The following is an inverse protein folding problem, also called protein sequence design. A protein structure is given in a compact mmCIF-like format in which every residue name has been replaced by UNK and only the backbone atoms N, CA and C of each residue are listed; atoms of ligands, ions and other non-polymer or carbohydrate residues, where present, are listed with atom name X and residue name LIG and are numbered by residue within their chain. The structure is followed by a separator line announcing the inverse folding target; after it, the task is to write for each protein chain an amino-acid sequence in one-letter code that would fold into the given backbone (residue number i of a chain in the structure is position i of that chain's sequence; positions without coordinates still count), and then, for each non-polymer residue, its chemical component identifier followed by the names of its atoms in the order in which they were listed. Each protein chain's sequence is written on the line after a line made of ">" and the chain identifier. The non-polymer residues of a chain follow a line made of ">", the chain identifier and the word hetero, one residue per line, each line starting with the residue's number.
data_IF_640331869645
#
_entry.id   IF_640331869645
#
_cell.length_a   1.000
_cell.length_b   1.000
_cell.length_c   1.000
_cell.angle_alpha   90.00
_cell.angle_beta   90.00
_cell.angle_gamma   90.00
#
_symmetry.space_group_name_H-M   'P 1'
#
loop_
_entity.id
_entity.type
_entity.pdbx_description
1 polymer ?
#
# COMPACT_ATOMS: atom_id res chain seq x y z
N UNK A 1 -3.82 10.66 13.48
CA UNK A 1 -4.00 11.04 11.82
C UNK A 1 -4.59 12.67 12.54
N UNK A 2 -4.19 13.19 13.87
CA UNK A 2 -4.76 14.28 14.20
C UNK A 2 -5.55 15.23 14.21
N UNK A 3 -6.71 14.20 13.83
CA UNK A 3 -8.30 14.51 13.58
C UNK A 3 -9.00 14.73 14.86
N UNK A 4 -9.45 15.75 15.20
CA UNK A 4 -10.17 15.69 16.44
C UNK A 4 -11.49 14.65 16.21
N UNK A 5 -11.98 14.56 17.73
CA UNK A 5 -13.18 13.56 17.90
C UNK A 5 -13.90 13.98 16.92
N UNK A 6 -14.81 14.89 16.93
CA UNK A 6 -15.99 15.50 15.81
C UNK A 6 -15.80 15.06 14.48
N UNK A 7 -14.71 15.54 13.95
CA UNK A 7 -14.28 15.15 12.36
C UNK A 7 -14.49 13.59 11.93
N UNK A 8 -13.47 12.63 13.31
CA UNK A 8 -13.61 11.62 13.41
C UNK A 8 -14.90 10.54 13.17
N UNK A 9 -16.21 11.34 14.19
CA UNK A 9 -16.97 11.23 13.96
C UNK A 9 -18.13 11.42 12.54
N UNK A 10 -17.64 12.30 12.32
CA UNK A 10 -18.26 12.61 10.72
C UNK A 10 -17.79 11.82 9.62
N UNK A 11 -17.11 11.03 10.29
CA UNK A 11 -16.18 10.26 9.04
C UNK A 11 -16.65 9.03 9.38
N UNK A 12 -17.26 8.25 10.73
CA UNK A 12 -17.36 7.19 10.64
C UNK A 12 -17.97 6.19 9.91
N UNK A 13 -19.02 6.45 9.46
CA UNK A 13 -20.16 5.90 8.54
C UNK A 13 -19.20 5.23 7.27
N UNK A 14 -18.37 6.35 6.54
CA UNK A 14 -17.99 6.58 5.32
C UNK A 14 -16.26 5.05 5.77
N UNK A 15 -15.74 5.19 7.06
CA UNK A 15 -14.89 4.55 7.27
C UNK A 15 -15.32 2.86 7.39
N UNK A 16 -16.52 2.81 8.15
CA UNK A 16 -17.02 1.84 8.50
C UNK A 16 -17.74 0.97 7.51
N UNK A 17 -18.36 1.47 6.55
CA UNK A 17 -18.47 1.09 5.13
C UNK A 17 -17.46 0.48 4.17
N UNK A 18 -16.40 1.68 3.96
CA UNK A 18 -15.80 1.01 3.41
C UNK A 18 -14.11 0.09 3.67
N UNK A 19 -14.34 -0.26 5.15
CA UNK A 19 -13.63 -1.15 5.66
C UNK A 19 -13.52 -2.74 6.05
N UNK A 20 -15.67 -2.84 5.67
CA UNK A 20 -16.12 -3.72 5.18
C UNK A 20 -16.44 -5.02 6.44
N UNK A 21 -16.14 -4.20 7.85
CA UNK A 21 -16.07 -4.89 9.27
C UNK A 21 -17.27 -5.27 9.21
N UNK A 22 -18.57 -4.70 9.34
CA UNK A 22 -19.71 -5.08 9.68
C UNK A 22 -20.01 -4.70 11.01
N UNK A 23 -20.40 -5.39 11.51
CA UNK A 23 -20.82 -5.76 12.93
C UNK A 23 -19.17 -5.41 14.20
N UNK A 24 -18.27 -6.23 13.60
CA UNK A 24 -17.26 -6.14 14.13
C UNK A 24 -16.58 -5.10 14.13
N UNK A 25 -16.87 -3.71 13.77
CA UNK A 25 -16.45 -2.26 13.98
C UNK A 25 -17.00 -2.09 15.18
N UNK A 26 -17.82 -2.62 15.94
CA UNK A 26 -18.32 -1.91 17.36
C UNK A 26 -17.14 -2.72 18.36
N UNK A 27 -17.06 -4.14 18.09
CA UNK A 27 -15.73 -4.70 18.89
C UNK A 27 -14.75 -4.39 19.21
N UNK A 28 -14.04 -4.28 20.24
CA UNK A 28 -12.91 -4.33 21.22
C UNK A 28 -11.83 -4.92 20.02
N UNK A 29 -10.74 -3.55 19.12
CA UNK A 29 -9.93 -4.17 18.46
C UNK A 29 -8.87 -5.05 18.51
N UNK A 30 -8.78 -5.55 19.98
CA UNK A 30 -8.39 -6.16 20.54
C UNK A 30 -8.47 -7.85 19.93
N UNK A 31 -9.65 -7.44 19.81
CA UNK A 31 -10.34 -8.79 19.17
C UNK A 31 -10.36 -8.91 17.68
N UNK A 32 -9.56 -7.77 16.32
CA UNK A 32 -9.74 -7.99 15.49
C UNK A 32 -8.46 -9.02 15.02
N UNK A 33 -8.85 -9.66 13.92
CA UNK A 33 -7.42 -10.31 12.99
C UNK A 33 -6.17 -9.39 12.09
N UNK A 34 -5.22 -9.67 12.10
CA UNK A 34 -4.42 -8.78 11.58
C UNK A 34 -4.55 -8.46 10.22
N UNK A 35 -5.80 -9.15 9.02
CA UNK A 35 -6.48 -8.92 8.09
C UNK A 35 -7.57 -7.51 8.64
N UNK A 36 -8.47 -7.61 9.40
CA UNK A 36 -9.03 -6.92 10.03
C UNK A 36 -9.02 -5.39 10.08
N UNK A 37 -7.50 -5.44 11.01
CA UNK A 37 -6.95 -4.63 11.53
C UNK A 37 -6.05 -4.07 10.41
N UNK A 38 -5.79 -4.52 9.54
CA UNK A 38 -5.07 -3.50 8.50
C UNK A 38 -6.34 -3.28 7.30
N UNK A 39 -7.74 -3.89 7.32
CA UNK A 39 -8.27 -3.17 6.37
C UNK A 39 -9.37 -1.90 7.17
N UNK A 40 -9.02 -2.01 8.23
CA UNK A 40 -9.47 -0.25 9.35
C UNK A 40 -8.59 0.50 9.10
N UNK A 41 -7.27 0.36 9.46
CA UNK A 41 -5.72 1.21 9.06
C UNK A 41 -6.23 1.84 7.46
N UNK A 42 -6.51 0.85 7.15
CA UNK A 42 -6.66 1.73 5.52
C UNK A 42 -7.61 2.37 5.20
N UNK A 43 -8.75 2.33 5.55
CA UNK A 43 -9.91 2.95 5.59
C UNK A 43 -9.81 3.95 6.29
N UNK A 44 -9.32 4.39 7.65
CA UNK A 44 -9.01 5.77 8.04
C UNK A 44 -7.86 6.47 7.52
N UNK A 45 -7.03 6.09 7.00
CA UNK A 45 -5.93 6.59 5.65
C UNK A 45 -6.52 7.08 4.82
N UNK A 46 -7.37 6.25 4.10
CA UNK A 46 -7.57 6.39 2.86
C UNK A 46 -9.25 7.70 2.87
N UNK A 47 -10.04 7.56 3.87
CA UNK A 47 -10.71 8.44 4.06
C UNK A 47 -10.35 9.35 4.41
N UNK A 48 -9.35 9.76 5.38
CA UNK A 48 -8.96 11.31 5.93
C UNK A 48 -8.22 12.03 5.00
N UNK A 49 -8.15 11.59 3.56
CA UNK A 49 -7.68 12.20 2.72
C UNK A 49 -6.30 13.27 3.35
N UNK A 50 -5.25 12.69 3.10
CA UNK A 50 -3.88 13.49 3.99
C UNK A 50 -3.50 13.95 2.89
N UNK A 51 -2.31 15.04 3.00
CA UNK A 51 -1.80 15.43 1.76
C UNK A 51 -0.91 14.58 1.34
N UNK A 52 -0.16 13.51 2.03
CA UNK A 52 0.79 12.45 1.72
C UNK A 52 0.46 11.74 2.27
N UNK A 53 0.24 10.43 1.15
CA UNK A 53 -0.07 9.03 1.95
C UNK A 53 0.95 8.06 1.90
N UNK A 54 1.10 7.46 2.92
CA UNK A 54 2.32 6.44 2.75
C UNK A 54 1.72 4.99 2.90
N UNK A 55 1.72 4.31 2.05
CA UNK A 55 1.54 2.71 1.96
C UNK A 55 2.55 1.65 2.22
N UNK A 56 2.67 0.72 3.22
CA UNK A 56 3.98 -0.07 3.24
C UNK A 56 2.91 -1.15 3.21
N UNK A 57 3.37 -2.43 2.02
CA UNK A 57 2.58 -3.60 2.17
C UNK A 57 0.94 -4.08 2.24
N UNK A 58 0.59 -2.52 3.14
CA UNK A 58 -0.80 -2.74 3.52
C UNK A 58 -1.61 -3.40 2.47
N UNK A 59 -1.67 -3.37 1.18
CA UNK A 59 -2.63 -3.70 -0.12
C UNK A 59 -2.26 -4.79 -0.16
N UNK A 60 -1.46 -5.82 0.46
CA UNK A 60 -1.07 -7.13 0.42
C UNK A 60 -2.01 -8.18 1.22
N UNK A 61 -2.44 -7.56 2.74
CA UNK A 61 -3.25 -8.35 3.23
C UNK A 61 -4.90 -8.12 3.13
N UNK A 62 -5.19 -9.25 3.14
CA UNK A 62 -6.69 -9.36 3.24
C UNK A 62 -7.37 -10.24 1.58
N UNK A 63 -8.74 -10.19 1.28
CA UNK A 63 -9.02 -10.92 0.12
C UNK A 63 -8.50 -9.98 -1.05
N UNK A 64 -8.90 -10.55 -2.74
CA UNK A 64 -8.93 -9.84 -3.55
C UNK A 64 -9.15 -8.79 -3.64
N UNK A 65 -10.86 -8.92 -3.17
CA UNK A 65 -11.81 -8.00 -3.77
C UNK A 65 -11.41 -6.99 -2.57
N UNK A 66 -11.01 -6.80 -1.54
CA UNK A 66 -11.06 -5.58 -0.78
C UNK A 66 -9.28 -5.07 -1.19
N UNK A 67 -8.22 -6.17 -1.90
CA UNK A 67 -7.24 -5.32 -2.66
C UNK A 67 -7.24 -4.83 -3.64
N UNK A 68 -8.66 -5.02 -4.32
CA UNK A 68 -8.84 -4.61 -6.02
C UNK A 68 -10.07 -2.85 -5.23
N UNK A 69 -11.04 -2.91 -4.46
CA UNK A 69 -11.23 -1.67 -4.01
C UNK A 69 -9.98 -0.88 -3.14
N UNK A 70 -9.17 -1.29 -2.61
CA UNK A 70 -8.05 -0.38 -2.17
C UNK A 70 -7.41 0.48 -3.01
N UNK A 71 -6.66 -0.14 -4.35
CA UNK A 71 -6.18 -0.12 -5.51
C UNK A 71 -7.01 0.85 -5.81
N UNK A 72 -8.04 0.90 -6.34
CA UNK A 72 -8.74 1.44 -7.04
C UNK A 72 -8.63 3.22 -6.23
N UNK A 73 -9.41 3.04 -5.08
CA UNK A 73 -9.16 4.17 -3.97
C UNK A 73 -7.40 4.60 -3.93
N UNK A 74 -6.92 4.26 -3.64
CA UNK A 74 -5.47 5.44 -4.28
C UNK A 74 -5.07 5.66 -5.56
N UNK A 75 -5.62 5.19 -6.54
CA UNK A 75 -5.74 5.64 -7.72
C UNK A 75 -6.52 7.16 -7.80
N UNK A 76 -7.68 6.78 -7.58
CA UNK A 76 -8.65 8.11 -7.12
C UNK A 76 -8.07 8.88 -6.04
N UNK A 77 -7.48 8.82 -5.24
CA UNK A 77 -6.44 9.92 -4.40
C UNK A 77 -4.76 10.36 -5.09
N UNK A 78 -4.81 9.77 -6.06
CA UNK A 78 -3.32 10.02 -6.93
C UNK A 78 -3.58 10.92 -7.64
N UNK A 79 -5.24 11.36 -8.37
CA UNK A 79 -5.39 12.23 -9.04
C UNK A 79 -5.50 13.71 -8.92
N UNK A 80 -5.83 13.98 -7.19
CA UNK A 80 -5.72 14.95 -6.25
C UNK A 80 -4.25 15.07 -6.27
N UNK A 81 -3.59 16.86 -6.39
CA UNK A 81 -2.97 17.08 -5.68
C UNK A 81 -2.32 16.71 -4.81
N UNK A 82 -1.88 15.69 -4.71
CA UNK A 82 -1.17 14.68 -3.37
C UNK A 82 -0.36 14.08 -3.75
N UNK A 83 0.68 13.78 -2.54
CA UNK A 83 1.66 12.51 -2.64
C UNK A 83 1.20 11.95 -2.04
N UNK A 84 1.58 10.36 -3.07
CA UNK A 84 1.25 9.36 -2.72
C UNK A 84 2.72 8.47 -2.61
N UNK A 85 3.25 7.71 -1.63
CA UNK A 85 4.30 6.66 -1.69
C UNK A 85 3.83 5.49 -1.28
N UNK A 86 4.45 4.93 -2.28
CA UNK A 86 4.33 3.24 -2.34
C UNK A 86 5.15 2.46 -2.23
N UNK A 87 5.13 1.60 -0.78
CA UNK A 87 6.48 0.57 -1.21
C UNK A 87 5.84 -1.11 -1.15
N UNK A 88 6.02 -1.98 -1.99
CA UNK A 88 5.52 -2.99 -2.15
C UNK A 88 6.55 -3.82 -3.10
N UNK A 89 6.56 -5.28 -3.10
CA UNK A 89 7.06 -6.28 -4.14
C UNK A 89 6.35 -6.40 -5.04
N UNK A 90 4.85 -6.14 -5.16
CA UNK A 90 3.98 -6.52 -6.19
C UNK A 90 4.07 -5.67 -7.35
N UNK A 91 5.37 -5.81 -8.46
CA UNK A 91 6.03 -5.06 -8.93
C UNK A 91 4.47 -5.00 -10.17
N UNK A 92 3.77 -5.56 -10.27
CA UNK A 92 2.66 -4.90 -11.33
C UNK A 92 1.97 -4.00 -10.81
N UNK A 93 1.40 -3.35 -9.32
CA UNK A 93 0.99 -2.76 -8.90
C UNK A 93 1.51 -1.40 -8.76
N UNK A 94 2.84 -1.71 -8.61
CA UNK A 94 4.18 -0.40 -9.00
C UNK A 94 4.23 0.37 -10.21
N UNK A 95 3.83 -0.69 -11.56
CA UNK A 95 3.75 -0.54 -13.05
C UNK A 95 2.57 0.71 -12.94
N UNK A 96 1.44 0.22 -12.06
CA UNK A 96 0.05 0.56 -12.77
C UNK A 96 -0.39 2.32 -12.22
N UNK A 97 0.22 1.60 -11.01
CA UNK A 97 0.12 3.24 -9.53
C UNK A 97 1.07 4.23 -9.35
N UNK A 98 2.08 3.72 -9.97
CA UNK A 98 3.02 4.67 -9.84
C UNK A 98 3.93 5.31 -11.00
N UNK A 99 4.15 7.29 -11.33
CA UNK A 99 4.63 8.27 -12.02
C UNK A 99 6.17 7.88 -11.98
N UNK A 100 7.05 7.39 -10.33
CA UNK A 100 8.27 7.93 -10.34
C UNK A 100 8.41 6.28 -9.54
N UNK A 101 9.79 5.68 -9.70
CA UNK A 101 9.93 4.87 -8.95
C UNK A 101 11.38 4.42 -8.86
N UNK A 102 11.51 4.66 -7.24
CA UNK A 102 13.01 4.53 -6.71
C UNK A 102 13.37 2.93 -6.52
N UNK A 103 14.42 2.10 -6.96
CA UNK A 103 15.13 1.26 -6.29
C UNK A 103 16.10 1.01 -5.41
N UNK A 104 15.97 0.70 -4.22
CA UNK A 104 16.83 1.12 -3.03
C UNK A 104 17.53 -0.68 -2.30
N UNK A 105 18.78 -0.45 -2.45
CA UNK A 105 19.37 -2.00 -2.02
C UNK A 105 20.28 -1.89 -1.18
N UNK A 106 20.15 -2.08 0.19
CA UNK A 106 21.18 -2.23 1.48
C UNK A 106 21.35 -0.65 2.24
N UNK A 107 20.29 0.02 2.19
CA UNK A 107 19.71 1.80 2.38
C UNK A 107 20.65 2.63 1.25
N UNK A 108 21.32 2.19 0.28
CA UNK A 108 21.56 2.85 -0.95
C UNK A 108 20.51 3.31 -1.84
N UNK A 109 20.16 4.48 -2.29
CA UNK A 109 19.10 4.63 -3.68
C UNK A 109 20.19 4.44 -5.01
N UNK A 110 19.87 2.89 -5.69
CA UNK A 110 20.31 2.38 -7.50
C UNK A 110 19.97 3.17 -8.59
N UNK A 111 18.68 3.59 -8.23
CA UNK A 111 18.41 4.24 -9.68
C UNK A 111 16.73 4.26 -8.98
N UNK A 112 16.47 5.40 -9.90
CA UNK A 112 15.15 6.09 -9.83
C UNK A 112 15.03 6.93 -11.23
N UNK A 113 13.12 6.82 -11.49
CA UNK A 113 12.69 7.12 -12.35
C UNK A 113 11.79 6.27 -13.81
N UNK A 114 11.45 6.54 -14.82
CA UNK A 114 10.15 5.65 -15.07
C UNK A 114 9.89 4.47 -14.63
N UNK A 115 8.64 4.14 -14.24
CA UNK A 115 8.54 2.74 -13.47
C UNK A 115 8.96 1.43 -14.23
N UNK A 116 8.79 1.05 -15.53
CA UNK A 116 9.08 0.06 -16.38
C UNK A 116 10.34 0.06 -16.32
N UNK A 117 11.35 0.95 -16.38
CA UNK A 117 12.64 1.07 -16.56
C UNK A 117 13.14 0.46 -15.17
N UNK A 118 13.03 1.14 -14.47
CA UNK A 118 13.45 0.78 -12.63
C UNK A 118 13.22 -0.77 -12.55
N UNK A 119 11.67 -0.84 -12.85
CA UNK A 119 11.03 -2.28 -12.61
C UNK A 119 12.10 -3.26 -12.88
N UNK A 120 11.82 -3.33 -14.34
CA UNK A 120 13.11 -4.18 -15.02
C UNK A 120 14.62 -4.42 -14.89
N UNK A 121 14.93 -3.17 -14.67
CA UNK A 121 16.67 -2.96 -14.28
C UNK A 121 16.35 -3.79 -12.81
N UNK A 122 15.82 -3.99 -11.83
CA UNK A 122 15.39 -4.47 -10.44
C UNK A 122 15.07 -6.21 -10.61
N UNK A 123 14.27 -6.38 -11.57
CA UNK A 123 13.88 -7.70 -11.78
C UNK A 123 15.19 -8.60 -12.35
N UNK A 124 16.16 -7.87 -13.13
CA UNK A 124 17.30 -8.40 -13.93
C UNK A 124 18.18 -8.55 -12.59
N UNK A 125 18.31 -7.33 -11.69
CA UNK A 125 19.12 -7.89 -10.88
C UNK A 125 18.55 -9.26 -9.91
N UNK A 126 17.33 -9.31 -9.70
CA UNK A 126 17.06 -10.21 -8.93
C UNK A 126 17.30 -11.89 -9.76
N UNK A 127 17.51 -11.72 -10.94
CA UNK A 127 17.41 -12.96 -11.63
C UNK A 127 18.79 -13.29 -12.10
N UNK A 128 19.77 -12.29 -11.75
CA UNK A 128 21.22 -12.73 -11.75
C UNK A 128 21.84 -12.85 -10.14
N UNK A 129 21.10 -12.65 -8.89
CA UNK A 129 21.14 -13.28 -7.73
C UNK A 129 21.22 -13.94 -7.49
N UNK A 130 19.77 -14.81 -8.21
CA UNK A 130 19.28 -16.24 -8.06
C UNK A 130 20.40 -17.05 -8.98
N UNK A 131 20.81 -16.80 -9.66
CA UNK A 131 21.70 -17.62 -11.14
C UNK A 131 23.22 -17.88 -10.18
N UNK A 132 23.64 -16.40 -9.37
CA UNK A 132 24.74 -16.72 -8.48
C UNK A 132 24.98 -17.03 -7.53
N UNK A 133 23.29 -17.47 -6.81
CA UNK A 133 23.06 -18.40 -5.67
C UNK A 133 22.79 -19.94 -6.07
N UNK A 134 22.70 -20.32 -7.63
CA UNK A 134 22.70 -21.47 -7.77
C UNK A 134 23.99 -21.96 -8.28
N UNK A 135 24.91 -21.02 -8.37
CA UNK A 135 26.14 -21.53 -9.05
C UNK A 135 27.47 -21.66 -7.89
N UNK A 136 26.94 -21.44 -6.53
CA UNK A 136 27.62 -21.38 -5.35
C UNK A 136 27.41 -23.00 -4.70
N UNK A 137 26.39 -23.38 -5.08
CA UNK A 137 25.69 -24.64 -4.16
C UNK A 137 26.38 -25.86 -4.82
N UNK A 138 26.70 -25.62 -6.12
CA UNK A 138 27.50 -27.26 -7.24
C UNK A 138 29.25 -26.59 -7.05
#
# INVERSE_FOLDING_TARGET
>A
AGMSREEIEGHFDEIADFSELGEAIDAPMRTYSSGMYARLAFSVAATVRPDILIIDEALSTGDAKFKEKSLNRVKELRSDDRALILVSHAMQTLRDTCNDVAWLHKGKLIQRGEPNQVIDAYQEFLHLGKSAAIDEDV
#
